data_IF_854674795629
#
_entry.id   IF_854674795629
#
_cell.length_a   1.000
_cell.length_b   1.000
_cell.length_c   1.000
_cell.angle_alpha   90.00
_cell.angle_beta   90.00
_cell.angle_gamma   90.00
#
_symmetry.space_group_name_H-M   'P 1'
#
loop_
_entity.id
_entity.type
_entity.pdbx_description
1 polymer ?
#
# COMPACT_ATOMS: atom_id res chain seq x y z
N UNK A 1 17.23 -51.08 -2.52
CA UNK A 1 17.31 -50.12 -2.95
C UNK A 1 17.36 -48.93 -2.12
N UNK A 2 18.50 -48.47 -2.05
CA UNK A 2 18.36 -46.83 -1.27
C UNK A 2 17.09 -45.84 -1.41
N UNK A 3 16.75 -45.38 -0.61
CA UNK A 3 15.38 -44.47 -0.88
C UNK A 3 16.55 -43.27 -1.09
N UNK A 4 15.99 -41.96 -1.79
CA UNK A 4 16.56 -41.00 -2.35
C UNK A 4 15.80 -39.80 -1.24
N UNK A 5 16.80 -39.74 0.01
CA UNK A 5 17.07 -38.73 1.28
C UNK A 5 16.43 -36.93 0.20
N UNK A 6 15.07 -37.45 0.43
CA UNK A 6 14.52 -36.06 -0.29
C UNK A 6 14.33 -35.15 1.06
N UNK A 7 15.38 -34.64 1.14
CA UNK A 7 15.27 -33.22 2.01
C UNK A 7 14.07 -32.42 1.51
N UNK A 8 12.62 -32.40 2.21
CA UNK A 8 11.79 -31.28 2.41
C UNK A 8 12.20 -30.33 2.83
N UNK A 9 12.10 -29.18 2.54
CA UNK A 9 12.54 -28.26 3.81
C UNK A 9 11.56 -27.97 5.01
N UNK A 10 11.66 -28.33 5.94
CA UNK A 10 10.69 -28.72 6.64
C UNK A 10 10.97 -26.82 7.74
N UNK A 11 11.11 -26.09 7.54
CA UNK A 11 10.33 -24.85 7.99
C UNK A 11 9.62 -23.95 7.12
N UNK A 12 8.17 -23.45 6.45
CA UNK A 12 8.28 -22.78 6.29
C UNK A 12 8.25 -20.92 7.38
N UNK A 13 9.49 -20.75 6.77
CA UNK A 13 10.17 -19.52 7.66
C UNK A 13 9.15 -18.59 8.60
N UNK A 14 8.82 -18.66 9.61
CA UNK A 14 7.74 -18.36 9.99
C UNK A 14 8.11 -16.60 10.01
N UNK A 15 7.06 -16.10 9.22
CA UNK A 15 7.30 -14.40 9.01
C UNK A 15 7.54 -13.66 9.97
N UNK A 16 9.31 -13.02 10.22
CA UNK A 16 9.54 -12.18 11.29
C UNK A 16 8.33 -11.16 11.30
N UNK A 17 8.48 -10.31 12.39
CA UNK A 17 7.57 -9.72 13.34
C UNK A 17 7.64 -8.54 12.22
N UNK A 18 8.54 -7.91 11.64
CA UNK A 18 9.23 -6.70 11.04
C UNK A 18 7.93 -7.06 9.38
N UNK A 19 7.70 -7.98 9.19
CA UNK A 19 6.99 -8.26 7.88
C UNK A 19 5.06 -8.14 8.13
N UNK A 20 5.19 -8.64 9.59
CA UNK A 20 3.45 -8.35 9.78
C UNK A 20 3.18 -7.21 10.27
N UNK A 21 4.52 -5.97 11.01
CA UNK A 21 4.19 -4.97 10.63
C UNK A 21 4.03 -4.19 9.51
N UNK A 22 4.73 -4.21 8.24
CA UNK A 22 5.02 -3.70 7.27
C UNK A 22 3.54 -4.14 6.54
N UNK A 23 3.28 -5.24 6.28
CA UNK A 23 1.48 -5.74 6.01
C UNK A 23 0.54 -5.00 6.60
N UNK A 24 0.55 -4.86 8.11
CA UNK A 24 -0.43 -4.02 8.79
C UNK A 24 -0.72 -2.49 8.12
N UNK A 25 0.89 -2.13 7.98
CA UNK A 25 0.96 -0.69 7.78
C UNK A 25 0.39 -0.02 6.18
N UNK A 26 0.68 -1.50 5.44
CA UNK A 26 0.22 -1.23 3.82
C UNK A 26 -1.36 -1.24 4.08
N UNK A 27 -2.00 -2.20 4.77
CA UNK A 27 -3.20 -2.42 4.95
C UNK A 27 -3.95 -0.79 5.72
N UNK A 28 -3.39 -0.35 6.41
CA UNK A 28 -4.05 0.95 7.16
C UNK A 28 -3.67 1.80 6.06
N UNK A 29 -2.49 2.04 5.60
CA UNK A 29 -2.37 2.96 5.02
C UNK A 29 -3.03 3.44 3.34
N UNK A 30 -3.30 2.16 2.64
CA UNK A 30 -4.26 1.91 1.69
C UNK A 30 -5.66 2.02 1.94
N UNK A 31 -6.44 1.67 3.50
CA UNK A 31 -7.57 1.69 3.76
C UNK A 31 -8.09 3.30 3.82
N UNK A 32 -6.93 4.20 4.53
CA UNK A 32 -6.81 5.62 4.51
C UNK A 32 -6.66 6.27 3.32
N UNK A 33 -6.03 5.64 2.58
CA UNK A 33 -6.21 6.79 0.65
C UNK A 33 -7.55 6.43 0.00
N UNK A 34 -8.01 5.46 0.43
CA UNK A 34 -9.23 4.84 0.22
C UNK A 34 -10.02 5.71 0.46
N UNK A 35 -10.27 5.74 1.94
CA UNK A 35 -11.19 7.13 2.48
C UNK A 35 -10.93 8.38 1.98
N UNK A 36 -9.82 8.68 2.09
CA UNK A 36 -9.36 10.06 1.54
C UNK A 36 -9.85 9.99 0.11
N UNK A 37 -10.02 9.85 -0.68
CA UNK A 37 -10.20 9.27 -2.16
C UNK A 37 -12.33 9.24 -1.72
N UNK A 38 -12.55 8.93 -1.50
CA UNK A 38 -14.16 8.68 -1.10
C UNK A 38 -14.64 10.19 -0.72
N UNK A 39 -13.81 10.83 0.19
CA UNK A 39 -13.59 12.07 0.59
C UNK A 39 -14.08 12.96 -0.32
N UNK A 40 -12.68 13.24 -1.11
CA UNK A 40 -12.27 14.23 -1.89
C UNK A 40 -13.58 13.86 -3.59
N UNK A 41 -14.02 13.27 -3.98
CA UNK A 41 -15.25 12.39 -4.97
C UNK A 41 -16.21 12.48 -4.45
N UNK A 42 -17.00 12.07 -2.98
CA UNK A 42 -17.94 11.67 -2.75
C UNK A 42 -18.56 12.95 -2.08
N UNK A 43 -18.05 13.95 -1.91
CA UNK A 43 -18.58 15.45 -1.50
C UNK A 43 -18.70 15.46 0.20
N UNK A 44 -18.46 14.59 0.87
CA UNK A 44 -19.35 13.86 2.27
C UNK A 44 -18.22 15.16 3.07
N UNK A 45 -17.64 16.31 2.98
CA UNK A 45 -17.54 17.17 3.55
C UNK A 45 -18.66 18.01 4.04
N UNK A 46 -19.57 17.74 4.77
CA UNK A 46 -20.77 18.66 5.30
C UNK A 46 -20.60 19.86 6.25
N UNK A 47 -19.28 20.27 6.09
CA UNK A 47 -19.59 21.75 6.46
C UNK A 47 -18.79 23.01 5.80
N UNK A 48 -19.54 24.23 6.11
CA UNK A 48 -19.59 25.19 4.87
C UNK A 48 -17.97 25.52 4.14
N UNK A 49 -17.05 24.65 4.70
CA UNK A 49 -15.80 24.99 3.76
C UNK A 49 -15.24 23.58 3.06
N UNK A 50 -16.24 23.08 1.77
CA UNK A 50 -15.72 21.91 1.31
C UNK A 50 -14.49 22.01 0.87
N UNK A 51 -14.06 23.80 0.00
CA UNK A 51 -12.65 23.87 -0.11
C UNK A 51 -11.74 23.62 0.42
N UNK A 52 -11.93 24.13 1.36
CA UNK A 52 -10.52 23.57 2.84
C UNK A 52 -10.10 21.84 3.48
N UNK A 53 -11.49 21.10 3.43
CA UNK A 53 -12.00 20.05 3.58
C UNK A 53 -11.38 19.32 2.64
N UNK A 54 -11.53 19.10 1.05
CA UNK A 54 -11.06 18.84 -0.15
C UNK A 54 -9.28 18.71 0.07
N UNK A 55 -9.20 20.31 0.34
CA UNK A 55 -7.53 20.43 0.12
C UNK A 55 -6.59 19.89 1.47
N UNK A 56 -6.98 19.51 2.49
CA UNK A 56 -6.61 18.89 3.55
C UNK A 56 -7.18 17.57 2.74
N UNK A 57 -7.80 16.75 2.42
CA UNK A 57 -7.74 15.57 2.23
C UNK A 57 -6.75 14.79 0.61
N UNK A 58 -6.59 16.25 0.11
CA UNK A 58 -5.59 16.28 -0.72
C UNK A 58 -4.18 16.47 -0.54
N UNK A 59 -4.06 16.97 1.02
CA UNK A 59 -2.21 16.82 1.40
C UNK A 59 -2.77 15.81 2.32
N UNK A 60 -3.38 14.85 3.12
CA UNK A 60 -3.22 13.57 3.36
C UNK A 60 -3.10 12.77 2.53
N UNK A 61 -3.77 12.59 1.47
CA UNK A 61 -3.54 11.87 0.19
C UNK A 61 -2.11 11.52 -0.22
N UNK A 62 -1.53 13.13 -0.50
CA UNK A 62 -0.17 12.63 -1.05
C UNK A 62 0.72 12.26 0.02
N UNK A 63 0.41 12.65 1.57
CA UNK A 63 1.45 12.05 2.28
C UNK A 63 1.60 10.53 2.25
N UNK A 64 -0.02 9.85 2.28
CA UNK A 64 -0.19 8.62 2.76
C UNK A 64 0.83 7.78 1.44
N UNK A 65 0.39 8.40 -0.30
CA UNK A 65 1.36 8.32 -1.14
C UNK A 65 2.69 8.52 -1.15
N UNK A 66 3.45 8.90 -0.44
CA UNK A 66 4.79 8.91 -0.25
C UNK A 66 5.10 8.01 0.84
N UNK A 67 4.24 7.62 1.66
CA UNK A 67 4.48 6.43 2.77
C UNK A 67 4.62 5.08 2.08
N UNK A 68 3.47 5.25 1.09
CA UNK A 68 3.15 4.34 0.06
C UNK A 68 4.41 3.68 -0.92
N UNK A 69 5.14 4.66 -1.04
CA UNK A 69 6.13 4.47 -2.15
C UNK A 69 7.63 4.16 -1.58
N UNK A 70 7.74 5.01 -0.25
CA UNK A 70 8.46 4.62 1.11
C UNK A 70 8.26 2.91 1.36
N UNK A 71 7.23 2.27 1.50
CA UNK A 71 6.64 1.31 1.77
C UNK A 71 7.04 0.09 1.05
N UNK A 72 6.67 0.58 -0.11
CA UNK A 72 7.24 -0.04 -1.71
C UNK A 72 8.60 -0.37 -2.07
N UNK A 73 9.73 0.55 -1.87
CA UNK A 73 10.89 0.83 -1.87
C UNK A 73 11.45 -0.28 -0.85
N UNK A 74 10.78 -0.37 0.36
CA UNK A 74 11.42 -1.40 1.64
C UNK A 74 10.72 -2.78 1.56
N UNK A 75 9.66 -2.70 0.34
CA UNK A 75 9.47 -4.29 -0.07
C UNK A 75 10.10 -5.24 -1.02
N UNK A 76 10.42 -3.61 -1.83
CA UNK A 76 11.15 -4.29 -2.99
C UNK A 76 12.57 -4.49 -2.83
N UNK A 77 13.23 -3.78 -1.86
CA UNK A 77 14.47 -4.28 -1.33
C UNK A 77 14.75 -5.78 -0.60
N UNK A 78 13.63 -5.98 -0.01
CA UNK A 78 13.38 -7.18 0.70
C UNK A 78 12.37 -8.29 0.10
N UNK A 79 12.38 -8.47 -1.10
CA UNK A 79 11.88 -9.10 -2.41
C UNK A 79 12.29 -10.64 -2.52
N UNK A 80 13.70 -10.94 -1.59
CA UNK A 80 13.90 -12.05 -2.55
C UNK A 80 13.65 -12.84 -0.78
N UNK A 81 13.78 -12.21 0.25
CA UNK A 81 13.63 -12.51 1.60
C UNK A 81 11.80 -13.14 1.95
N UNK A 82 10.93 -12.04 0.99
CA UNK A 82 9.59 -12.33 1.33
C UNK A 82 8.74 -13.37 0.73
N UNK A 83 7.87 -14.56 1.29
CA UNK A 83 7.24 -15.70 1.12
C UNK A 83 6.17 -15.01 -0.20
N UNK A 84 5.96 -16.14 -0.63
CA UNK A 84 5.34 -15.68 -2.24
C UNK A 84 3.51 -14.88 -2.29
N UNK A 85 3.16 -15.45 -0.80
CA UNK A 85 2.38 -14.89 -0.30
C UNK A 85 1.84 -13.83 0.07
N UNK A 86 2.88 -13.14 0.80
CA UNK A 86 3.12 -12.04 1.50
C UNK A 86 3.56 -10.75 0.47
N UNK A 87 4.17 -11.21 -0.65
CA UNK A 87 4.77 -10.41 -1.68
C UNK A 87 3.41 -9.87 -2.53
N UNK A 88 2.25 -10.17 -2.24
CA UNK A 88 1.16 -9.76 -2.91
C UNK A 88 0.73 -8.37 -1.70
N UNK A 89 0.78 -8.70 -0.31
CA UNK A 89 0.23 -7.46 0.47
C UNK A 89 0.99 -6.38 0.40
N UNK A 90 2.84 -6.65 0.36
CA UNK A 90 4.07 -5.71 0.14
C UNK A 90 4.05 -4.94 -0.65
N UNK A 91 2.83 -5.28 -2.18
CA UNK A 91 3.49 -4.87 -3.26
C UNK A 91 2.50 -3.96 -4.13
N UNK A 92 1.14 -5.09 -3.93
CA UNK A 92 0.40 -4.84 -4.97
C UNK A 92 -0.65 -3.49 -3.62
N UNK A 93 -0.82 -4.21 -2.40
CA UNK A 93 -1.35 -2.59 -1.49
C UNK A 93 -0.92 -1.33 -1.95
N UNK A 94 0.32 -1.03 -1.92
CA UNK A 94 0.99 0.50 -1.34
C UNK A 94 0.83 0.75 -3.31
N UNK A 95 0.79 0.04 -4.35
CA UNK A 95 0.90 0.78 -5.49
C UNK A 95 -1.22 0.69 -5.51
N UNK A 96 -1.98 0.93 -5.19
CA UNK A 96 -3.36 1.69 -5.26
C UNK A 96 -3.25 3.07 -5.37
N UNK A 97 -2.42 3.94 -4.03
CA UNK A 97 -2.99 4.58 -4.12
C UNK A 97 -1.40 5.49 -4.53
N UNK A 98 -0.37 4.82 -5.35
CA UNK A 98 0.22 5.82 -6.56
C UNK A 98 -0.51 5.42 -7.32
N UNK A 99 -0.96 4.20 -7.79
CA UNK A 99 -1.69 4.61 -9.31
C UNK A 99 -3.04 5.78 -9.47
N UNK A 100 -3.83 5.58 -8.06
CA UNK A 100 -4.90 7.20 -7.81
C UNK A 100 -4.28 8.31 -8.11
N UNK A 101 -3.15 8.78 -6.96
CA UNK A 101 -2.62 10.31 -7.64
C UNK A 101 -2.18 9.93 -9.34
N UNK A 102 -1.37 8.79 -9.36
CA UNK A 102 -0.95 9.07 -10.76
C UNK A 102 -1.92 9.09 -12.13
N UNK A 103 -3.25 8.73 -11.62
CA UNK A 103 -4.28 8.51 -12.29
C UNK A 103 -4.95 10.27 -12.54
N UNK A 104 -5.29 10.77 -11.20
CA UNK A 104 -5.50 12.01 -11.04
C UNK A 104 -4.72 13.35 -11.43
N UNK A 105 -3.44 12.99 -11.42
CA UNK A 105 -2.46 13.96 -11.70
C UNK A 105 -2.48 14.23 -13.80
N UNK A 106 -2.73 12.66 -14.37
CA UNK A 106 -2.76 12.43 -15.64
C UNK A 106 -3.95 13.37 -16.40
N UNK A 107 -4.91 13.14 -15.60
CA UNK A 107 -6.38 13.59 -15.34
C UNK A 107 -6.04 15.35 -15.50
N UNK A 108 -5.63 15.66 -14.42
CA UNK A 108 -5.10 17.52 -14.07
C UNK A 108 -4.26 17.93 -15.48
N UNK A 109 -3.34 16.72 -16.02
CA UNK A 109 -2.57 17.83 -16.90
C UNK A 109 -3.13 17.83 -18.33
N UNK A 110 -4.35 17.26 -18.09
CA UNK A 110 -5.06 16.78 -19.94
C UNK A 110 -6.28 17.13 -19.96
N UNK A 111 -6.30 18.30 -18.52
CA UNK A 111 -7.97 18.76 -18.74
C UNK A 111 -7.40 20.73 -19.04
#
# INVERSE_FOLDING_TARGET
>A
MAQPDYHVPNNPKKPKFEWRFSVILNILNTSFSIMLVVLIFGGACGVDREAICRGISWMALSGSSWLAALLLLYSLMNFTRTLAFMRWFTIGLPLIPILFVAFVYLRALFS
#
